data_IF_245331534147
#
_entry.id   IF_245331534147
#
_cell.length_a   1.000
_cell.length_b   1.000
_cell.length_c   1.000
_cell.angle_alpha   90.00
_cell.angle_beta   90.00
_cell.angle_gamma   90.00
#
_symmetry.space_group_name_H-M   'P 1'
#
loop_
_entity.id
_entity.type
_entity.pdbx_description
1 polymer ?
#
# COMPACT_ATOMS: atom_id res chain seq x y z
N UNK A 1 21.85 -4.19 -6.12
CA UNK A 1 20.41 -4.92 -6.00
C UNK A 1 20.15 -3.58 -7.48
N UNK A 2 18.89 -4.09 -8.76
CA UNK A 2 18.23 -3.24 -9.27
C UNK A 2 17.56 -1.76 -8.61
N UNK A 3 17.65 -1.31 -9.25
CA UNK A 3 16.66 -0.13 -8.72
C UNK A 3 15.15 -0.72 -8.83
N UNK A 4 14.40 -0.68 -7.85
CA UNK A 4 13.49 -0.64 -7.92
C UNK A 4 11.99 0.37 -8.09
N UNK A 5 11.61 0.40 -8.84
CA UNK A 5 9.88 1.60 -8.97
C UNK A 5 9.07 1.10 -7.57
N UNK A 6 8.70 1.79 -6.88
CA UNK A 6 8.08 1.47 -5.31
C UNK A 6 7.00 2.72 -5.49
N UNK A 7 5.51 2.01 -5.57
CA UNK A 7 4.65 2.99 -4.97
C UNK A 7 4.61 3.43 -3.86
N UNK A 8 3.87 4.53 -3.58
CA UNK A 8 3.58 4.66 -2.22
C UNK A 8 2.13 6.02 -1.52
N UNK A 9 1.11 4.91 -1.17
CA UNK A 9 -0.11 5.32 -0.93
C UNK A 9 -0.48 5.79 -0.01
N UNK A 10 -1.11 7.25 -0.03
CA UNK A 10 -1.47 8.34 1.00
C UNK A 10 -2.18 7.68 1.86
N UNK A 11 -3.19 6.68 1.60
CA UNK A 11 -3.76 5.93 2.77
C UNK A 11 -4.88 6.76 2.59
N UNK A 12 -6.37 6.45 3.96
CA UNK A 12 -7.49 6.94 3.81
C UNK A 12 -7.04 8.71 3.90
N UNK A 13 -8.12 9.74 3.05
CA UNK A 13 -7.74 11.18 3.29
C UNK A 13 -7.92 11.40 4.77
N UNK A 14 -8.92 10.75 5.30
CA UNK A 14 -9.48 11.12 6.82
C UNK A 14 -8.38 10.97 8.00
N UNK A 15 -7.44 10.10 7.35
CA UNK A 15 -6.19 9.73 8.67
C UNK A 15 -5.06 10.45 8.49
N UNK A 16 -4.26 9.69 9.51
CA UNK A 16 -2.65 10.23 9.40
C UNK A 16 -1.68 9.99 8.09
N UNK A 17 -2.67 9.11 7.26
CA UNK A 17 -1.54 8.59 6.33
C UNK A 17 -0.86 9.89 5.37
N UNK A 18 -1.58 10.82 5.03
CA UNK A 18 -0.84 11.85 4.26
C UNK A 18 0.15 12.40 4.71
N UNK A 19 0.53 12.57 6.10
CA UNK A 19 1.41 13.34 7.18
C UNK A 19 2.55 12.29 7.43
N UNK A 20 2.31 11.09 7.79
CA UNK A 20 3.40 9.92 8.00
C UNK A 20 3.79 9.95 6.36
N UNK A 21 3.28 9.58 5.25
CA UNK A 21 4.03 9.78 4.21
C UNK A 21 5.11 10.64 3.91
N UNK A 22 4.61 12.26 4.01
CA UNK A 22 5.50 13.71 4.07
C UNK A 22 6.66 13.28 5.13
N UNK A 23 6.70 12.76 6.47
CA UNK A 23 7.50 12.60 7.29
C UNK A 23 8.48 11.29 7.10
N UNK A 24 8.12 10.21 6.42
CA UNK A 24 8.75 9.33 5.74
C UNK A 24 9.61 9.65 4.53
N UNK A 25 9.39 10.41 3.88
CA UNK A 25 9.97 11.27 2.42
C UNK A 25 11.21 11.97 3.05
N UNK A 26 10.58 12.90 3.51
CA UNK A 26 11.74 14.06 4.36
C UNK A 26 13.01 13.05 4.86
N UNK A 27 12.61 11.71 5.86
CA UNK A 27 13.71 11.02 6.32
C UNK A 27 14.39 10.32 5.48
N UNK A 28 13.79 10.44 4.61
CA UNK A 28 14.79 9.39 3.39
C UNK A 28 15.83 10.01 2.86
N UNK A 29 17.26 9.09 3.36
CA UNK A 29 18.52 9.35 2.54
C UNK A 29 18.82 9.85 1.29
N UNK A 30 19.58 10.82 1.12
CA UNK A 30 19.85 11.20 -0.17
C UNK A 30 21.18 9.80 -0.37
N UNK A 31 20.84 9.35 -1.63
CA UNK A 31 21.53 8.00 -2.09
C UNK A 31 20.71 6.32 -2.10
N UNK A 32 19.65 6.47 -1.77
CA UNK A 32 18.79 5.46 -1.81
C UNK A 32 18.57 5.04 -3.02
N UNK A 33 18.68 4.17 -4.01
CA UNK A 33 18.96 3.25 -5.11
C UNK A 33 17.15 3.08 -5.90
N UNK A 34 16.23 3.08 -4.99
CA UNK A 34 14.94 3.29 -5.26
C UNK A 34 14.69 4.02 -5.87
N UNK A 35 13.80 4.27 -7.01
CA UNK A 35 12.39 5.80 -7.05
C UNK A 35 11.30 5.17 -6.21
N UNK A 36 10.86 6.42 -5.39
CA UNK A 36 9.65 6.60 -5.03
C UNK A 36 8.76 7.05 -5.53
N UNK A 37 7.65 6.29 -5.87
CA UNK A 37 6.39 7.22 -6.76
C UNK A 37 5.03 7.08 -5.70
N UNK A 38 4.95 8.63 -4.93
CA UNK A 38 4.00 8.84 -4.66
C UNK A 38 2.46 8.67 -5.91
N UNK A 39 1.39 7.85 -5.03
CA UNK A 39 0.38 7.68 -6.07
C UNK A 39 -0.76 8.51 -5.37
N UNK A 40 -1.61 9.56 -5.27
CA UNK A 40 -2.57 10.29 -5.23
C UNK A 40 -3.09 11.59 -5.19
N UNK A 41 -4.03 12.16 -4.81
CA UNK A 41 -4.13 13.49 -5.17
C UNK A 41 -2.94 14.77 -4.61
N UNK A 42 -2.44 15.80 -5.48
CA UNK A 42 -1.69 16.08 -4.81
C UNK A 42 -1.83 17.29 -3.60
N UNK A 43 -3.23 17.72 -3.90
CA UNK A 43 -3.45 18.60 -2.80
C UNK A 43 -3.77 17.76 -1.60
N UNK A 44 -4.10 16.14 -1.30
CA UNK A 44 -3.99 15.97 -0.01
C UNK A 44 -2.84 15.47 0.24
N UNK A 45 -1.61 15.19 -0.38
CA UNK A 45 0.06 15.48 -0.27
C UNK A 45 0.03 16.58 0.63
N UNK A 46 -0.10 18.05 0.21
CA UNK A 46 0.41 19.21 0.81
C UNK A 46 -0.17 19.51 1.71
N UNK A 47 -1.47 19.23 1.73
CA UNK A 47 -1.96 19.01 2.68
C UNK A 47 -1.24 18.13 4.18
N UNK A 48 -0.96 16.92 3.97
CA UNK A 48 0.01 16.07 4.55
C UNK A 48 1.37 16.59 5.35
N UNK A 49 2.03 17.08 4.34
CA UNK A 49 3.12 17.94 4.36
C UNK A 49 3.04 19.36 5.38
N UNK A 50 1.93 20.34 5.47
CA UNK A 50 1.57 20.99 6.12
C UNK A 50 1.44 20.67 7.42
N UNK A 51 0.69 19.21 7.78
CA UNK A 51 0.43 19.23 8.88
C UNK A 51 1.56 18.74 9.63
N UNK A 52 2.38 17.67 8.90
CA UNK A 52 3.86 17.43 9.25
C UNK A 52 4.90 18.28 9.80
N UNK A 53 4.54 19.76 9.38
CA UNK A 53 6.13 20.70 9.51
C UNK A 53 7.03 20.56 8.20
N UNK A 54 6.77 19.75 7.25
CA UNK A 54 8.00 19.23 6.27
C UNK A 54 8.06 20.32 4.95
N UNK A 55 9.36 20.22 4.72
CA UNK A 55 9.22 21.21 3.21
C UNK A 55 9.91 19.92 2.47
N UNK A 56 9.49 19.57 1.80
CA UNK A 56 9.79 18.50 0.42
C UNK A 56 9.69 18.94 -0.80
N UNK A 57 10.03 18.30 -1.73
CA UNK A 57 9.57 18.23 -3.34
C UNK A 57 9.23 17.05 -3.85
N UNK A 58 8.20 16.98 -4.64
CA UNK A 58 7.63 15.33 -4.87
C UNK A 58 6.51 16.03 -6.13
N UNK A 59 7.66 16.37 -7.33
CA UNK A 59 7.18 16.90 -8.99
C UNK A 59 6.30 15.88 -9.16
N UNK A 60 4.83 16.22 -10.06
CA UNK A 60 3.70 15.84 -10.56
C UNK A 60 4.62 15.38 -11.73
N UNK A 61 4.19 13.75 -12.10
CA UNK A 61 4.63 13.83 -13.47
C UNK A 61 3.55 12.90 -13.96
N UNK A 62 3.76 12.60 -15.37
CA UNK A 62 2.79 12.18 -16.31
C UNK A 62 3.24 10.49 -16.10
N UNK A 63 4.45 10.24 -16.16
CA UNK A 63 5.06 9.12 -16.55
C UNK A 63 6.22 9.02 -15.20
N UNK A 64 6.23 7.67 -14.90
CA UNK A 64 7.44 7.06 -13.93
C UNK A 64 8.62 7.40 -14.40
N UNK A 65 9.02 7.07 -16.04
CA UNK A 65 10.21 6.75 -15.85
C UNK A 65 10.47 8.70 -16.15
N UNK A 66 9.78 10.03 -15.84
CA UNK A 66 10.59 10.91 -15.71
C UNK A 66 11.00 11.37 -14.50
N UNK A 67 11.17 10.42 -13.22
CA UNK A 67 11.23 10.88 -12.28
C UNK A 67 12.75 10.14 -12.25
N UNK A 68 14.04 10.77 -11.73
CA UNK A 68 15.20 10.01 -11.77
C UNK A 68 15.01 9.16 -11.11
N UNK A 69 16.47 8.07 -11.04
CA UNK A 69 16.74 7.30 -10.29
C UNK A 69 17.18 7.81 -8.90
N UNK A 70 16.29 6.86 -7.76
CA UNK A 70 16.73 7.21 -6.26
C UNK A 70 15.94 8.86 -6.04
N UNK A 71 14.87 8.98 -6.82
CA UNK A 71 14.37 9.78 -6.54
C UNK A 71 13.28 9.94 -6.47
N UNK A 72 12.18 10.65 -5.43
CA UNK A 72 10.79 10.82 -5.46
C UNK A 72 9.89 11.74 -6.48
N UNK A 73 8.71 10.86 -7.13
CA UNK A 73 8.44 11.55 -7.67
C UNK A 73 7.19 11.62 -7.59
N UNK A 74 5.78 12.43 -8.03
CA UNK A 74 4.45 11.51 -7.68
C UNK A 74 3.65 11.66 -9.13
N UNK A 75 3.01 10.46 -9.17
CA UNK A 75 2.10 10.32 -9.81
C UNK A 75 0.45 10.97 -9.48
N UNK A 76 -0.42 11.45 -10.70
CA UNK A 76 -2.04 11.77 -10.22
C UNK A 76 -2.82 10.21 -10.03
N UNK A 77 -3.11 10.40 -9.00
CA UNK A 77 -4.00 9.36 -8.68
C UNK A 77 -5.02 9.96 -8.44
N UNK A 78 -6.49 8.87 -7.35
CA UNK A 78 -7.54 9.72 -8.09
C UNK A 78 -7.77 11.18 -7.64
N UNK A 79 -8.91 11.30 -8.14
CA UNK A 79 -9.02 12.57 -7.38
C UNK A 79 -10.08 13.09 -6.42
N UNK A 80 -9.65 13.71 -6.22
CA UNK A 80 -10.36 14.14 -4.35
C UNK A 80 -10.26 15.77 -3.98
N UNK A 81 -11.56 16.07 -3.70
CA UNK A 81 -11.82 17.37 -3.67
C UNK A 81 -11.55 17.42 -2.10
N UNK A 82 -10.41 18.40 -1.57
CA UNK A 82 -10.38 18.49 -0.16
C UNK A 82 -11.38 18.88 0.91
N UNK A 83 -12.45 20.02 0.32
CA UNK A 83 -13.46 20.08 1.14
C UNK A 83 -13.91 19.41 1.82
N UNK A 84 -14.77 18.02 1.11
CA UNK A 84 -15.04 17.12 1.73
C UNK A 84 -15.03 16.25 2.60
N UNK A 85 -13.46 16.17 3.06
CA UNK A 85 -12.86 15.51 4.32
C UNK A 85 -13.30 16.17 5.22
N UNK A 86 -13.49 15.28 5.91
CA UNK A 86 -13.36 15.89 7.66
C UNK A 86 -12.74 14.90 8.55
N UNK A 87 -11.50 15.45 8.96
CA UNK A 87 -10.27 14.40 9.64
C UNK A 87 -10.73 13.75 10.58
N UNK A 88 -10.57 12.32 10.82
CA UNK A 88 -10.82 11.47 11.71
C UNK A 88 -12.39 10.99 11.68
N UNK A 89 -13.10 11.14 10.68
CA UNK A 89 -14.14 11.12 10.16
C UNK A 89 -14.36 9.81 9.05
N UNK A 90 -14.41 8.68 9.34
CA UNK A 90 -15.04 7.55 8.50
C UNK A 90 -16.03 8.28 7.30
N UNK A 91 -15.77 8.17 6.16
CA UNK A 91 -16.86 8.75 4.71
C UNK A 91 -16.77 7.55 3.89
N UNK A 92 -17.57 7.70 2.89
CA UNK A 92 -17.78 7.12 1.39
C UNK A 92 -17.15 7.70 0.52
N UNK A 93 -16.57 9.04 0.45
CA UNK A 93 -15.47 9.68 -0.43
C UNK A 93 -14.11 9.16 -0.44
N UNK A 94 -13.63 9.08 1.07
CA UNK A 94 -12.20 8.27 1.31
C UNK A 94 -12.00 7.12 1.57
N UNK A 95 -13.26 6.39 1.39
CA UNK A 95 -13.09 5.11 1.11
C UNK A 95 -12.93 4.67 -0.21
N UNK A 96 -13.82 5.40 -1.16
CA UNK A 96 -13.81 5.27 -2.71
C UNK A 96 -12.51 5.67 -3.47
N UNK A 97 -11.67 6.38 -2.48
CA UNK A 97 -10.71 6.60 -3.11
C UNK A 97 -9.37 6.05 -2.55
N UNK A 98 -9.53 5.49 -1.58
CA UNK A 98 -8.49 4.24 -1.02
C UNK A 98 -8.95 3.00 -1.78
N UNK A 99 -9.80 2.81 -2.15
CA UNK A 99 -10.40 1.53 -3.11
C UNK A 99 -9.41 2.27 -4.37
N UNK A 100 -9.57 3.20 -5.31
CA UNK A 100 -9.38 3.76 -6.62
C UNK A 100 -7.94 3.72 -6.17
N UNK A 101 -7.46 4.30 -5.20
CA UNK A 101 -5.86 4.22 -5.09
C UNK A 101 -5.13 2.93 -5.14
N UNK A 102 -5.51 1.99 -4.34
CA UNK A 102 -5.37 0.21 -4.53
C UNK A 102 -5.17 0.25 -6.08
N UNK A 103 -6.31 0.03 -6.89
CA UNK A 103 -6.82 -0.05 -7.97
C UNK A 103 -5.44 0.28 -8.87
N UNK A 104 -5.32 2.29 -8.78
CA UNK A 104 -4.08 2.76 -9.65
C UNK A 104 -2.90 1.90 -9.66
N UNK A 105 -2.06 1.52 -8.25
CA UNK A 105 -1.25 0.84 -7.77
C UNK A 105 -0.93 -0.59 -8.60
N UNK A 106 -2.18 -1.28 -8.33
CA UNK A 106 -2.15 -2.93 -8.47
C UNK A 106 -2.26 -2.55 -10.43
N UNK A 107 -2.93 -1.79 -11.37
CA UNK A 107 -2.25 -1.82 -12.55
C UNK A 107 -1.17 -1.71 -12.86
N UNK A 108 -0.28 -0.44 -12.10
CA UNK A 108 0.56 -0.40 -12.52
C UNK A 108 1.97 -1.38 -11.88
N UNK A 109 1.52 -2.05 -11.39
CA UNK A 109 2.59 -3.62 -10.86
C UNK A 109 2.23 -4.51 -12.15
N UNK A 110 0.88 -4.75 -12.89
CA UNK A 110 0.26 -4.87 -13.49
C UNK A 110 0.89 -5.04 -14.97
N UNK A 111 1.25 -3.28 -15.37
CA UNK A 111 1.76 -3.18 -16.55
C UNK A 111 3.47 -3.22 -16.46
N UNK A 112 4.08 -3.30 -15.23
CA UNK A 112 5.38 -3.43 -14.97
C UNK A 112 6.29 -2.06 -14.54
N UNK A 113 5.22 -1.29 -14.42
CA UNK A 113 5.77 0.35 -14.39
C UNK A 113 6.08 0.13 -12.11
N UNK A 114 5.42 -0.64 -11.68
CA UNK A 114 5.91 -0.69 -10.06
C UNK A 114 6.40 -2.52 -9.97
N UNK A 115 7.55 -2.31 -9.21
CA UNK A 115 7.88 -3.57 -8.95
C UNK A 115 7.15 -3.70 -7.08
N UNK A 116 6.23 -3.22 -6.65
CA UNK A 116 5.45 -3.30 -5.81
C UNK A 116 5.21 -1.85 -5.36
N UNK A 117 4.26 -1.76 -4.35
CA UNK A 117 3.57 -0.45 -3.68
C UNK A 117 3.99 -0.55 -1.90
N UNK A 118 3.73 0.49 -1.18
CA UNK A 118 3.57 0.86 0.49
C UNK A 118 1.86 1.59 0.32
N UNK A 119 1.68 0.89 1.18
CA UNK A 119 0.12 1.80 1.84
C UNK A 119 0.48 2.70 2.85
N UNK A 120 -0.11 3.91 3.29
CA UNK A 120 -0.42 4.12 4.47
C UNK A 120 -1.80 3.74 5.20
N UNK A 121 -2.21 3.74 6.32
CA UNK A 121 -2.58 3.47 7.42
C UNK A 121 -4.81 3.97 6.32
N UNK A 122 -5.04 2.61 6.14
CA UNK A 122 -6.82 2.90 5.94
C UNK A 122 -7.00 2.30 6.42
N UNK A 123 -8.60 3.39 6.63
CA UNK A 123 -10.01 2.78 7.35
C UNK A 123 -10.98 1.72 6.84
N UNK A 124 -10.81 0.96 7.85
CA UNK A 124 -12.26 -0.27 7.21
C UNK A 124 -13.27 0.45 6.85
N UNK A 125 -14.11 0.62 8.12
CA UNK A 125 -15.61 1.66 7.81
C UNK A 125 -15.83 2.16 6.60
N UNK A 126 -14.48 3.15 6.42
CA UNK A 126 -14.42 4.22 4.87
C UNK A 126 -14.67 2.83 4.06
N UNK A 127 -13.78 2.03 3.31
CA UNK A 127 -13.54 0.88 2.43
C UNK A 127 -15.02 0.62 2.33
N UNK A 128 -15.08 0.08 3.40
CA UNK A 128 -17.04 -0.45 3.29
C UNK A 128 -17.76 0.10 2.72
N UNK A 129 -17.95 2.05 3.44
CA UNK A 129 -18.91 2.62 2.74
C UNK A 129 -18.31 2.78 1.27
N UNK A 130 -17.38 3.11 0.77
CA UNK A 130 -16.88 3.13 -0.71
C UNK A 130 -17.00 2.40 -1.52
N UNK A 131 -17.75 0.87 -0.98
CA UNK A 131 -18.08 -0.27 -1.58
C UNK A 131 -17.04 -1.56 -1.64
N UNK A 132 -16.30 -1.45 -0.75
CA UNK A 132 -15.47 -2.93 -0.87
C UNK A 132 -16.41 -3.78 0.02
N UNK A 133 -16.38 -4.90 -0.64
CA UNK A 133 -16.75 -6.25 -0.61
C UNK A 133 -16.26 -7.48 0.00
N UNK A 134 -14.69 -7.10 -0.01
CA UNK A 134 -13.69 -8.03 0.98
C UNK A 134 -13.53 -8.15 1.75
N UNK A 135 -13.19 -9.24 2.50
CA UNK A 135 -12.89 -9.03 3.88
C UNK A 135 -11.72 -8.29 4.46
N UNK A 136 -10.94 -8.28 3.78
CA UNK A 136 -9.71 -7.26 4.04
C UNK A 136 -9.23 -6.84 2.56
N UNK A 137 -7.94 -5.60 2.70
CA UNK A 137 -7.78 -4.64 1.70
C UNK A 137 -7.01 -6.17 0.69
N UNK A 138 -6.21 -6.94 1.73
CA UNK A 138 -5.66 -8.33 0.86
C UNK A 138 -6.33 -8.90 -0.15
N UNK A 139 -7.43 -8.79 -0.07
CA UNK A 139 -8.48 -9.74 -0.66
C UNK A 139 -8.47 -9.07 -2.15
N UNK A 140 -9.18 -7.84 -1.65
CA UNK A 140 -9.24 -6.63 -3.12
C UNK A 140 -7.99 -6.58 -3.80
N UNK A 141 -7.00 -6.14 -3.44
CA UNK A 141 -5.50 -6.35 -4.07
C UNK A 141 -5.49 -7.48 -4.70
N UNK A 142 -5.41 -8.76 -4.04
CA UNK A 142 -4.97 -9.54 -4.71
C UNK A 142 -6.00 -9.95 -5.87
N UNK A 143 -7.33 -9.44 -6.10
CA UNK A 143 -8.13 -9.40 -6.83
C UNK A 143 -7.69 -8.54 -7.70
N UNK A 144 -7.83 -7.29 -7.99
CA UNK A 144 -7.10 -6.55 -8.71
C UNK A 144 -5.78 -6.78 -9.64
N UNK A 145 -4.66 -7.84 -8.48
CA UNK A 145 -3.73 -8.16 -9.53
C UNK A 145 -4.02 -9.53 -10.23
N UNK A 146 -5.06 -9.68 -10.10
CA UNK A 146 -5.56 -11.08 -10.93
C UNK A 146 -5.00 -12.26 -10.22
N UNK A 147 -4.43 -12.51 -8.84
CA UNK A 147 -3.76 -13.71 -8.34
C UNK A 147 -4.90 -14.67 -8.03
N UNK A 148 -4.64 -15.58 -8.40
CA UNK A 148 -5.56 -16.84 -8.10
C UNK A 148 -4.81 -17.70 -7.26
N UNK A 149 -3.37 -17.47 -7.03
CA UNK A 149 -2.55 -18.17 -5.84
C UNK A 149 -3.00 -18.21 -4.15
N UNK A 150 -2.15 -18.94 -3.45
CA UNK A 150 -2.28 -18.49 -2.33
C UNK A 150 -1.71 -17.19 -1.88
N UNK A 151 -2.71 -16.92 -0.87
CA UNK A 151 -2.76 -14.96 -0.81
C UNK A 151 -2.72 -15.31 0.75
N UNK A 152 -1.25 -14.34 1.61
CA UNK A 152 -0.97 -14.90 3.56
C UNK A 152 -0.43 -13.57 3.53
N UNK A 153 -0.55 -12.76 4.78
CA UNK A 153 0.43 -12.00 5.16
C UNK A 153 1.68 -12.65 5.79
N UNK A 154 2.75 -11.86 5.39
CA UNK A 154 4.17 -12.19 5.89
C UNK A 154 4.15 -11.26 7.74
N UNK A 155 5.03 -11.39 8.52
CA UNK A 155 4.92 -10.43 8.96
C UNK A 155 6.93 -10.30 9.42
N UNK A 156 7.54 -9.75 9.34
CA UNK A 156 8.90 -9.50 9.20
C UNK A 156 9.68 -8.62 10.34
N UNK A 157 10.93 -9.00 11.04
CA UNK A 157 11.79 -8.31 12.06
C UNK A 157 12.84 -8.33 11.71
N UNK A 158 13.72 -7.63 11.82
CA UNK A 158 15.38 -8.08 11.68
C UNK A 158 15.40 -9.60 11.22
N UNK A 159 15.54 -10.37 12.36
CA UNK A 159 15.98 -11.91 12.10
C UNK A 159 14.89 -12.83 11.91
N UNK A 160 13.45 -12.10 12.10
CA UNK A 160 12.40 -13.02 12.80
C UNK A 160 11.49 -13.11 11.08
N UNK A 161 11.26 -14.10 10.41
CA UNK A 161 9.71 -14.08 9.89
C UNK A 161 8.63 -14.84 9.94
N UNK A 162 7.38 -14.45 9.58
CA UNK A 162 6.19 -15.36 9.97
C UNK A 162 5.50 -15.54 9.19
N UNK A 163 4.60 -16.08 9.26
CA UNK A 163 3.47 -16.92 8.12
C UNK A 163 2.85 -17.44 9.06
N UNK A 164 1.88 -17.43 8.29
CA UNK A 164 0.03 -17.83 9.28
C UNK A 164 -0.55 -19.16 8.17
N UNK A 165 -1.21 -20.10 8.62
CA UNK A 165 -1.90 -21.24 7.90
C UNK A 165 -3.52 -20.55 7.81
N UNK A 166 -3.67 -19.75 8.95
CA UNK A 166 -4.38 -19.29 9.37
C UNK A 166 -4.48 -17.90 9.29
N UNK A 167 -5.64 -17.23 9.46
CA UNK A 167 -5.91 -15.30 9.87
C UNK A 167 -7.01 -15.17 10.33
N UNK A 168 -6.93 -13.90 11.42
CA UNK A 168 -8.45 -13.41 12.25
C UNK A 168 -9.63 -14.01 12.27
N UNK A 169 -9.22 -15.45 12.45
CA UNK A 169 -9.86 -16.76 13.06
C UNK A 169 -10.38 -16.46 14.45
N UNK A 170 -11.61 -17.43 14.94
CA UNK A 170 -11.85 -17.44 16.63
C UNK A 170 -10.70 -18.22 16.90
N UNK A 171 -10.40 -18.89 17.98
CA UNK A 171 -8.96 -19.31 18.59
C UNK A 171 -9.37 -20.65 18.51
N UNK A 172 -10.96 -21.10 19.09
CA UNK A 172 -11.47 -22.32 18.81
C UNK A 172 -11.72 -23.10 17.62
N UNK A 173 -11.44 -22.43 16.41
CA UNK A 173 -11.68 -22.95 15.19
C UNK A 173 -10.24 -23.16 14.71
N UNK A 174 -8.97 -22.50 15.33
CA UNK A 174 -7.93 -23.28 14.38
C UNK A 174 -7.44 -24.24 14.29
N UNK A 175 -7.42 -25.08 15.35
CA UNK A 175 -6.97 -26.54 15.24
C UNK A 175 -7.54 -27.23 14.07
N UNK A 176 -9.09 -26.70 13.78
CA UNK A 176 -9.92 -27.51 12.40
C UNK A 176 -9.93 -26.80 11.57
N UNK A 177 -9.11 -25.75 11.53
CA UNK A 177 -8.88 -25.48 9.75
C UNK A 177 -7.45 -24.99 9.64
N UNK A 178 -6.47 -26.09 10.19
CA UNK A 178 -4.91 -26.23 10.21
C UNK A 178 -4.90 -27.66 9.26
N UNK A 179 -5.02 -27.54 7.91
CA UNK A 179 -4.65 -28.90 6.62
C UNK A 179 -3.54 -28.63 6.26
N UNK A 180 -2.89 -30.36 5.99
CA UNK A 180 -1.72 -30.42 5.14
C UNK A 180 -1.31 -29.05 4.22
N UNK A 181 -2.34 -29.20 3.18
CA UNK A 181 -2.56 -28.49 2.21
C UNK A 181 -1.82 -26.75 2.67
N UNK A 182 -2.77 -26.21 2.95
CA UNK A 182 -2.91 -24.98 3.62
C UNK A 182 -1.07 -24.85 4.32
N UNK A 183 -0.73 -25.77 5.41
CA UNK A 183 0.61 -25.91 5.64
C UNK A 183 1.66 -25.82 4.57
N UNK A 184 1.46 -26.99 3.54
CA UNK A 184 2.34 -26.68 2.45
C UNK A 184 2.47 -25.48 1.51
N UNK A 185 1.11 -24.95 1.44
CA UNK A 185 1.06 -23.17 0.63
C UNK A 185 1.22 -22.15 1.74
N UNK A 186 1.67 -22.25 2.81
CA UNK A 186 2.23 -21.21 3.40
C UNK A 186 3.54 -21.43 3.68
N UNK A 187 4.21 -22.75 3.70
CA UNK A 187 5.33 -23.29 3.77
C UNK A 187 6.40 -22.60 2.33
N UNK A 188 5.64 -23.02 1.32
CA UNK A 188 5.69 -22.60 -0.35
C UNK A 188 5.58 -20.99 -0.45
N UNK A 189 4.97 -20.15 0.42
CA UNK A 189 4.94 -19.05 0.22
C UNK A 189 6.24 -18.18 1.14
N UNK A 190 6.33 -18.77 1.84
CA UNK A 190 7.66 -18.35 2.44
C UNK A 190 8.83 -18.55 2.27
N UNK A 191 8.74 -19.91 1.27
CA UNK A 191 10.26 -20.39 0.68
C UNK A 191 10.69 -19.17 -0.23
N UNK A 192 9.29 -19.36 -1.26
CA UNK A 192 9.73 -18.46 -2.12
C UNK A 192 9.60 -16.87 -2.39
N UNK A 193 9.13 -16.14 -1.31
CA UNK A 193 9.47 -14.85 -0.65
C UNK A 193 10.85 -14.97 -0.15
N UNK A 194 11.39 -15.79 0.60
CA UNK A 194 12.80 -15.47 1.16
C UNK A 194 14.38 -15.83 0.26
N UNK A 195 13.65 -16.42 -1.10
CA UNK A 195 14.17 -16.77 -2.07
C UNK A 195 14.89 -15.71 -3.05
N UNK A 196 13.24 -15.16 -2.97
CA UNK A 196 13.44 -13.76 -4.19
C UNK A 196 13.97 -12.30 -3.33
N UNK A 197 13.71 -12.79 -2.20
CA UNK A 197 14.90 -11.28 -1.41
C UNK A 197 16.56 -11.46 -1.74
N UNK A 198 16.75 -12.45 -1.46
CA UNK A 198 18.31 -12.95 -1.30
C UNK A 198 18.68 -12.92 -0.13
#
# INVERSE_FOLDING_TARGET
MPHSNLGLLLGDPSGIGPELCAKLLEERSVGEPNRVILIGEPSLFENGKKVAGVDLEAPVVEHIREIPEGRIGMLQGPELQMDVVSVGEASETCGRYALDSFRRASALCKSGELDGFCFAPMNKKSLHLGGNTHEDDLRFVAEELDHQGYCCELNTTKNLWTTRVTSHIPLKDVAGLITEEGIVDAVKMAHHTLLDTG
#
